data_IF_901605926924
#
_entry.id   IF_901605926924
#
_cell.length_a   1.000
_cell.length_b   1.000
_cell.length_c   1.000
_cell.angle_alpha   90.00
_cell.angle_beta   90.00
_cell.angle_gamma   90.00
#
_symmetry.space_group_name_H-M   'P 1'
#
loop_
_entity.id
_entity.type
_entity.pdbx_description
1 polymer ?
#
# COMPACT_ATOMS: atom_id res chain seq x y z
N UNK A 1 -6.59 -28.89 -15.23
CA UNK A 1 -7.19 -27.70 -14.24
C UNK A 1 -7.57 -26.50 -14.45
N UNK A 2 -8.49 -25.68 -14.66
CA UNK A 2 -9.37 -24.86 -15.12
C UNK A 2 -8.62 -23.82 -14.76
N UNK A 3 -8.19 -23.13 -15.28
CA UNK A 3 -7.74 -21.55 -15.74
C UNK A 3 -8.98 -20.45 -15.39
N UNK A 4 -10.16 -20.81 -15.38
CA UNK A 4 -11.32 -19.85 -15.27
C UNK A 4 -11.67 -19.72 -13.67
N UNK A 5 -10.81 -20.05 -12.74
CA UNK A 5 -11.37 -20.27 -11.08
C UNK A 5 -10.64 -19.18 -10.67
N UNK A 6 -9.64 -18.51 -11.24
CA UNK A 6 -8.57 -17.91 -10.56
C UNK A 6 -9.26 -16.43 -10.04
N UNK A 7 -10.43 -16.26 -9.27
CA UNK A 7 -11.24 -14.95 -8.83
C UNK A 7 -9.91 -13.86 -8.60
N UNK A 8 -10.58 -12.83 -8.85
CA UNK A 8 -9.37 -11.58 -9.16
C UNK A 8 -9.52 -11.08 -7.87
N UNK A 9 -8.36 -11.17 -7.23
CA UNK A 9 -7.60 -10.96 -6.04
C UNK A 9 -7.67 -9.63 -5.85
N UNK A 10 -8.14 -9.05 -4.91
CA UNK A 10 -8.57 -7.47 -4.44
C UNK A 10 -7.74 -7.06 -3.51
N UNK A 11 -6.31 -6.35 -3.36
CA UNK A 11 -5.44 -5.90 -2.74
C UNK A 11 -6.12 -4.66 -2.06
N UNK A 12 -7.10 -3.89 -2.49
CA UNK A 12 -7.90 -2.92 -1.28
C UNK A 12 -7.95 -3.23 -0.07
N UNK A 13 -8.45 -4.38 0.33
CA UNK A 13 -9.16 -4.79 1.37
C UNK A 13 -9.53 -6.23 1.22
N UNK A 14 -8.39 -7.14 1.48
CA UNK A 14 -7.93 -7.84 1.11
C UNK A 14 -8.59 -8.98 2.02
N UNK A 15 -8.16 -8.85 3.82
CA UNK A 15 -9.13 -9.61 4.40
C UNK A 15 -9.60 -8.73 6.02
N UNK A 16 -9.71 -8.82 7.00
CA UNK A 16 -10.09 -7.92 8.39
C UNK A 16 -9.07 -7.76 8.97
N UNK A 17 -7.37 -7.66 8.49
CA UNK A 17 -6.81 -7.70 9.61
C UNK A 17 -5.94 -6.63 8.33
N UNK A 18 -5.59 -6.13 7.36
CA UNK A 18 -5.07 -5.42 6.65
C UNK A 18 -5.97 -5.03 5.12
N UNK A 19 -6.03 -3.21 5.25
CA UNK A 19 -6.30 -2.92 3.97
C UNK A 19 -5.64 -1.58 3.59
N UNK A 20 -5.62 -1.14 2.08
CA UNK A 20 -4.91 -0.10 1.49
C UNK A 20 -5.64 1.38 1.22
N UNK A 21 -5.32 2.62 1.33
CA UNK A 21 -5.55 3.64 1.10
C UNK A 21 -4.84 4.20 0.02
N UNK A 22 -4.06 4.12 -0.51
CA UNK A 22 -2.78 4.86 -0.91
C UNK A 22 -3.56 5.66 -2.26
N UNK A 23 -4.93 5.21 -3.17
CA UNK A 23 -5.24 6.13 -3.72
C UNK A 23 -6.26 6.67 -3.28
N UNK A 24 -6.50 7.10 -1.92
CA UNK A 24 -6.79 8.29 -1.51
C UNK A 24 -6.10 8.85 -0.96
N UNK A 25 -4.48 9.09 -1.07
CA UNK A 25 -3.35 9.61 -1.20
C UNK A 25 -2.93 9.56 0.18
N UNK A 26 -2.95 8.26 1.36
CA UNK A 26 -2.11 7.84 2.18
C UNK A 26 -0.36 8.68 2.41
N UNK A 27 0.00 8.28 1.06
CA UNK A 27 1.42 8.50 1.27
C UNK A 27 2.07 10.01 0.43
N UNK A 28 1.01 10.73 -0.24
CA UNK A 28 0.70 12.10 -0.76
C UNK A 28 1.79 13.30 0.60
N UNK A 29 1.13 12.75 1.70
CA UNK A 29 2.06 13.46 3.12
C UNK A 29 3.40 13.53 2.86
N UNK A 30 4.09 14.74 2.85
CA UNK A 30 5.08 15.25 3.66
C UNK A 30 5.75 13.91 4.85
N UNK A 31 5.10 14.01 5.93
CA UNK A 31 5.29 12.65 6.35
C UNK A 31 4.41 11.44 6.43
N UNK A 32 5.28 10.46 6.09
CA UNK A 32 4.72 9.30 5.99
C UNK A 32 5.00 8.49 6.78
N UNK A 33 5.50 8.95 8.06
CA UNK A 33 5.78 7.84 9.71
C UNK A 33 4.24 7.02 9.62
N UNK A 34 4.65 6.27 10.48
CA UNK A 34 3.36 5.26 10.91
C UNK A 34 2.72 6.11 11.80
N UNK A 35 3.25 6.87 12.94
CA UNK A 35 2.74 7.56 13.65
C UNK A 35 2.02 8.72 13.22
N UNK A 36 1.90 9.57 12.11
CA UNK A 36 1.88 10.39 11.51
C UNK A 36 0.68 9.90 10.93
N UNK A 37 0.74 8.72 9.93
CA UNK A 37 -0.38 8.37 9.40
C UNK A 37 -1.54 7.51 10.08
N UNK A 38 -0.90 7.39 11.44
CA UNK A 38 -1.64 6.50 11.90
C UNK A 38 -3.08 7.75 13.04
N UNK A 39 -2.09 8.73 13.35
CA UNK A 39 -3.23 9.84 13.91
C UNK A 39 -3.62 10.32 12.67
N UNK A 40 -3.60 10.48 11.98
CA UNK A 40 -4.58 10.98 10.28
C UNK A 40 -5.75 9.78 10.28
N UNK A 41 -5.42 8.80 10.33
CA UNK A 41 -6.95 7.54 10.00
C UNK A 41 -7.51 7.80 11.38
N UNK A 42 -6.62 7.38 12.34
CA UNK A 42 -7.90 7.65 13.90
C UNK A 42 -8.86 8.64 13.86
N UNK A 43 -8.15 10.04 13.19
CA UNK A 43 -9.39 11.18 12.93
C UNK A 43 -10.48 11.63 11.83
N UNK A 44 -10.33 9.66 11.43
CA UNK A 44 -11.10 10.14 9.72
C UNK A 44 -12.59 10.01 9.91
N UNK A 45 -12.94 9.90 11.01
CA UNK A 45 -14.80 9.64 11.79
C UNK A 45 -15.00 11.06 12.02
N UNK A 46 -14.23 12.15 12.39
CA UNK A 46 -14.38 13.41 12.75
C UNK A 46 -14.30 14.33 11.70
N UNK A 47 -13.48 13.66 10.77
CA UNK A 47 -13.14 14.89 9.33
C UNK A 47 -14.63 14.21 8.18
N UNK A 48 -15.05 13.07 8.34
CA UNK A 48 -16.31 12.75 7.45
C UNK A 48 -17.29 13.30 7.70
N UNK A 49 -17.55 13.33 9.45
CA UNK A 49 -18.70 14.32 10.18
C UNK A 49 -18.40 15.66 9.51
N UNK A 50 -17.49 16.28 9.52
CA UNK A 50 -17.04 17.70 9.29
C UNK A 50 -17.20 18.11 7.66
N UNK A 51 -16.93 16.96 6.70
CA UNK A 51 -16.98 17.37 5.75
C UNK A 51 -17.85 16.35 4.87
N UNK A 52 -18.96 17.63 4.48
CA UNK A 52 -19.89 16.92 3.40
C UNK A 52 -19.61 16.78 2.08
N UNK A 53 -18.75 17.81 1.46
CA UNK A 53 -18.14 17.52 0.03
C UNK A 53 -17.09 17.33 0.12
N UNK A 54 -16.27 16.90 -0.62
CA UNK A 54 -14.47 17.14 -0.89
C UNK A 54 -14.47 18.63 -1.46
N UNK A 55 -14.95 19.28 -1.64
CA UNK A 55 -14.81 20.96 -2.09
C UNK A 55 -15.39 21.75 -1.09
N UNK A 56 -15.45 21.45 0.06
CA UNK A 56 -15.60 22.04 1.68
C UNK A 56 -14.23 21.32 2.64
N UNK A 57 -13.97 20.35 2.41
CA UNK A 57 -12.47 19.78 2.64
C UNK A 57 -11.21 20.88 2.14
N UNK A 58 -10.67 21.34 2.91
CA UNK A 58 -9.55 22.62 2.83
C UNK A 58 -8.08 21.47 3.56
N UNK A 59 -7.56 21.09 2.54
CA UNK A 59 -6.39 20.17 2.96
C UNK A 59 -4.98 21.12 3.52
N UNK A 60 -4.99 21.02 4.47
CA UNK A 60 -3.94 21.96 5.08
C UNK A 60 -2.58 21.06 5.08
N UNK A 61 -2.52 20.06 5.41
CA UNK A 61 -1.38 18.81 5.29
C UNK A 61 -0.52 19.78 4.21
N UNK A 62 0.62 19.32 4.69
CA UNK A 62 1.59 19.50 3.68
C UNK A 62 2.02 17.97 3.16
N UNK A 63 2.35 18.00 1.72
CA UNK A 63 2.32 17.28 0.49
C UNK A 63 3.64 17.33 0.09
N UNK A 64 4.09 15.98 -0.43
CA UNK A 64 5.09 15.51 -1.08
C UNK A 64 5.03 16.14 -2.64
N UNK A 65 4.14 15.80 -3.31
CA UNK A 65 3.73 16.66 -4.27
C UNK A 65 2.12 17.13 -4.33
N UNK A 66 2.49 18.55 -4.41
CA UNK A 66 1.10 19.18 -4.47
C UNK A 66 0.63 19.33 -5.64
N UNK A 67 0.54 18.08 -6.61
CA UNK A 67 -0.89 18.13 -7.50
C UNK A 67 -1.62 16.91 -6.94
N UNK A 68 -0.85 16.11 -6.09
CA UNK A 68 -1.82 14.56 -5.72
C UNK A 68 -2.95 15.13 -4.89
N UNK A 69 -3.45 14.19 -4.43
CA UNK A 69 -4.54 14.64 -3.79
C UNK A 69 -4.78 13.67 -2.58
N UNK A 70 -5.50 13.88 -1.30
CA UNK A 70 -5.73 13.38 -0.03
C UNK A 70 -7.32 13.38 -0.01
N UNK A 71 -7.83 12.68 0.08
CA UNK A 71 -9.44 11.87 0.45
C UNK A 71 -9.35 12.14 1.94
N UNK A 72 -10.21 12.94 2.36
CA UNK A 72 -10.97 13.07 4.19
C UNK A 72 -11.52 12.17 4.30
N UNK A 73 -11.99 11.41 3.35
CA UNK A 73 -12.87 9.71 3.82
C UNK A 73 -12.22 8.89 4.23
N UNK A 74 -10.82 8.86 4.35
CA UNK A 74 -9.93 8.00 4.91
C UNK A 74 -9.88 7.58 6.19
N UNK A 75 -9.92 6.61 6.91
CA UNK A 75 -9.74 6.18 8.37
C UNK A 75 -9.64 5.01 8.92
N UNK A 76 -9.30 5.20 10.06
CA UNK A 76 -9.67 2.84 10.42
C UNK A 76 -11.23 3.02 10.38
N UNK A 77 -11.40 1.34 9.81
CA UNK A 77 -12.80 0.89 9.64
C UNK A 77 -13.03 0.28 11.36
N UNK A 78 -14.50 -0.34 10.97
CA UNK A 78 -14.50 -1.16 13.08
C UNK A 78 -13.65 -1.98 12.79
N UNK A 79 -12.88 -2.57 11.95
CA UNK A 79 -12.18 -3.59 12.30
C UNK A 79 -10.73 -3.55 12.29
N UNK A 80 -10.68 -2.11 12.20
CA UNK A 80 -8.90 -1.28 12.73
C UNK A 80 -7.93 -1.14 11.58
N UNK A 81 -8.60 -1.84 10.13
CA UNK A 81 -8.25 -1.73 9.15
C UNK A 81 -8.11 -0.17 8.05
N UNK A 82 -7.04 0.37 7.27
CA UNK A 82 -7.20 1.51 6.82
C UNK A 82 -8.38 1.24 6.10
N UNK A 83 -8.93 2.18 5.30
CA UNK A 83 -10.16 2.04 4.28
C UNK A 83 -11.22 3.73 3.75
N UNK A 84 -12.25 3.29 3.38
CA UNK A 84 -13.21 4.37 2.67
C UNK A 84 -14.35 4.08 3.48
N UNK A 85 -14.15 5.03 4.88
CA UNK A 85 -15.48 5.56 5.20
C UNK A 85 -16.81 5.93 5.34
N UNK A 86 -16.90 5.91 3.87
CA UNK A 86 -18.13 6.15 3.23
C UNK A 86 -18.28 5.16 1.79
N UNK A 87 -17.59 4.02 2.32
CA UNK A 87 -17.62 2.82 1.40
C UNK A 87 -19.27 2.45 1.86
N UNK A 88 -20.16 1.53 0.70
CA UNK A 88 -21.04 1.06 1.20
C UNK A 88 -21.32 -0.37 2.02
N UNK A 89 -20.39 -0.81 2.04
CA UNK A 89 -19.41 -1.74 2.72
C UNK A 89 -19.19 -1.67 4.24
N UNK A 90 -19.22 -0.38 4.99
CA UNK A 90 -18.44 0.50 6.05
C UNK A 90 -20.05 0.55 6.26
N UNK A 91 -21.08 1.46 5.43
CA UNK A 91 -21.74 2.42 5.70
C UNK A 91 -23.61 1.61 5.76
N UNK A 92 -23.33 0.41 4.48
CA UNK A 92 -24.66 0.37 3.82
C UNK A 92 -25.13 1.34 3.05
N UNK A 93 -24.19 2.68 2.90
CA UNK A 93 -24.93 3.31 1.88
C UNK A 93 -23.80 3.92 0.89
N UNK A 94 -23.83 4.00 -0.10
CA UNK A 94 -22.75 4.57 -1.17
C UNK A 94 -22.28 6.02 -0.79
N UNK A 95 -21.32 6.60 -0.17
CA UNK A 95 -21.11 7.99 0.20
C UNK A 95 -20.25 8.44 -1.14
N UNK A 96 -19.40 7.58 -1.51
CA UNK A 96 -17.90 8.28 -2.30
C UNK A 96 -18.45 8.85 -3.53
N UNK A 97 -19.69 9.63 -3.61
CA UNK A 97 -19.89 10.44 -4.60
C UNK A 97 -19.82 12.22 -3.84
N UNK A 98 -19.32 12.31 -2.59
CA UNK A 98 -19.14 13.27 -1.63
C UNK A 98 -17.28 13.39 -1.88
N UNK A 99 -16.42 12.46 -2.35
CA UNK A 99 -15.25 12.47 -2.93
C UNK A 99 -14.90 13.35 -3.93
N UNK A 100 -13.39 13.33 -4.17
CA UNK A 100 -13.14 14.05 -5.72
C UNK A 100 -13.43 13.21 -6.83
N UNK A 101 -12.96 11.78 -6.56
CA UNK A 101 -13.29 10.95 -7.67
C UNK A 101 -14.78 10.23 -8.00
N UNK A 102 -15.26 10.69 -7.25
CA UNK A 102 -16.63 10.21 -6.83
C UNK A 102 -16.88 8.12 -6.49
N UNK A 103 -18.34 7.83 -6.85
CA UNK A 103 -18.69 6.23 -6.70
C UNK A 103 -17.97 5.98 -8.20
N UNK A 104 -18.20 6.94 -9.09
CA UNK A 104 -18.28 6.46 -10.41
C UNK A 104 -16.24 6.24 -10.94
N UNK A 105 -15.39 6.95 -10.44
CA UNK A 105 -14.12 5.92 -10.46
C UNK A 105 -13.79 5.02 -9.12
N UNK A 106 -13.91 5.55 -7.44
CA UNK A 106 -13.87 4.83 -6.51
C UNK A 106 -14.32 3.22 -6.70
N UNK A 107 -15.20 3.07 -7.34
CA UNK A 107 -15.69 1.52 -7.68
C UNK A 107 -14.64 0.78 -8.18
N UNK A 108 -14.50 1.09 -9.47
CA UNK A 108 -13.96 0.53 -10.41
C UNK A 108 -12.58 0.58 -10.19
N UNK A 109 -11.69 1.58 -9.26
CA UNK A 109 -10.09 1.75 -9.87
C UNK A 109 -9.28 0.65 -9.32
N UNK A 110 -8.76 0.19 -9.82
CA UNK A 110 -7.32 -0.53 -9.58
C UNK A 110 -5.94 0.03 -9.77
N UNK A 111 -5.15 0.14 -8.73
CA UNK A 111 -4.12 0.91 -8.89
C UNK A 111 -2.81 -0.07 -9.56
N UNK A 112 -1.48 0.09 -10.13
CA UNK A 112 -0.83 -0.79 -11.20
C UNK A 112 0.06 -1.96 -9.79
N UNK A 113 0.13 -2.17 -9.07
CA UNK A 113 -0.48 -3.43 -7.96
C UNK A 113 -0.86 -4.68 -8.53
N UNK A 114 -2.28 -4.07 -8.56
CA UNK A 114 -3.32 -4.95 -9.33
C UNK A 114 -2.81 -5.32 -10.98
N UNK A 115 -1.89 -4.87 -11.50
CA UNK A 115 -1.90 -5.49 -12.94
C UNK A 115 -0.15 -5.67 -13.12
N UNK A 116 0.34 -5.45 -12.06
CA UNK A 116 1.86 -5.83 -11.96
C UNK A 116 2.42 -7.26 -11.21
N UNK A 117 1.98 -7.22 -10.35
CA UNK A 117 1.81 -8.81 -9.40
C UNK A 117 1.43 -9.46 -9.95
N UNK A 118 1.60 -10.74 -10.00
CA UNK A 118 1.39 -11.72 -10.52
C UNK A 118 0.42 -12.45 -9.48
N UNK A 119 -0.47 -13.94 -9.83
CA UNK A 119 -1.37 -14.32 -8.39
C UNK A 119 -0.75 -14.27 -7.30
N UNK A 120 0.60 -15.45 -7.59
CA UNK A 120 1.42 -15.72 -6.56
C UNK A 120 1.32 -14.96 -6.10
N UNK A 121 2.59 -13.59 -6.29
CA UNK A 121 2.60 -12.92 -5.42
C UNK A 121 1.58 -11.79 -4.39
N UNK A 122 0.26 -11.72 -5.00
CA UNK A 122 -0.42 -11.22 -4.23
C UNK A 122 -1.14 -12.12 -3.01
N UNK A 123 -1.64 -13.99 -3.23
CA UNK A 123 -1.25 -14.46 -2.63
C UNK A 123 -0.42 -14.41 -0.78
N UNK A 124 0.92 -14.34 -1.84
CA UNK A 124 1.96 -14.24 -0.72
C UNK A 124 2.26 -13.39 0.10
N UNK A 125 1.82 -12.07 -0.33
CA UNK A 125 1.78 -11.19 0.06
C UNK A 125 0.91 -10.36 1.32
N UNK A 126 -0.31 -11.05 0.86
CA UNK A 126 -1.35 -11.22 1.75
C UNK A 126 -1.63 -12.25 2.70
N UNK A 127 -0.99 -13.36 2.29
CA UNK A 127 -0.53 -14.66 3.67
C UNK A 127 0.59 -14.50 4.67
N UNK A 128 1.37 -13.36 4.21
CA UNK A 128 2.60 -13.30 4.90
C UNK A 128 2.80 -11.39 5.66
N UNK A 129 2.23 -10.65 5.23
CA UNK A 129 2.51 -9.36 5.45
C UNK A 129 0.54 -8.68 6.34
N UNK A 130 0.59 -8.65 7.67
CA UNK A 130 -0.21 -8.78 8.64
C UNK A 130 -0.22 -6.81 8.73
N UNK A 131 0.98 -6.00 9.18
CA UNK A 131 0.83 -4.99 9.39
C UNK A 131 0.31 -4.09 8.20
N UNK A 132 -0.36 -3.43 8.54
CA UNK A 132 -1.67 -2.56 6.90
C UNK A 132 -0.27 -1.77 6.59
N UNK A 133 0.62 -0.98 7.50
CA UNK A 133 1.61 -0.16 6.81
C UNK A 133 2.42 -0.62 5.75
N UNK A 134 3.12 -1.79 6.23
CA UNK A 134 3.94 -2.54 5.38
C UNK A 134 3.61 -3.35 4.23
N UNK A 135 2.38 -3.51 4.31
CA UNK A 135 1.50 -3.72 3.39
C UNK A 135 1.24 -2.88 2.43
N UNK A 136 1.09 -1.53 2.77
CA UNK A 136 1.02 -0.74 1.94
C UNK A 136 2.19 -0.05 1.54
N UNK A 137 3.47 -0.08 1.87
CA UNK A 137 4.78 -0.16 1.48
C UNK A 137 4.77 -0.82 0.12
N UNK A 138 4.30 -2.35 0.18
CA UNK A 138 4.31 -3.12 -0.85
C UNK A 138 3.52 -2.91 -2.27
N UNK A 139 2.59 -2.44 -1.69
CA UNK A 139 1.29 -2.10 -3.07
C UNK A 139 1.74 -0.52 -3.59
N UNK A 140 2.73 0.43 -2.56
CA UNK A 140 3.32 1.61 -3.41
C UNK A 140 4.51 1.18 -4.47
N UNK A 141 5.06 0.12 -3.66
CA UNK A 141 6.54 -0.06 -5.08
C UNK A 141 6.40 -1.47 -5.21
N UNK A 142 5.33 -1.96 -5.89
CA UNK A 142 5.23 -3.61 -6.39
C UNK A 142 6.64 -4.19 -7.28
N UNK A 143 7.26 -3.50 -7.86
CA UNK A 143 8.67 -3.63 -8.18
C UNK A 143 9.72 -4.00 -7.41
N UNK A 144 9.81 -3.32 -6.37
CA UNK A 144 10.48 -3.80 -5.22
C UNK A 144 9.68 -4.67 -4.43
N UNK A 145 8.64 -4.96 -4.01
CA UNK A 145 8.03 -6.16 -3.64
C UNK A 145 8.26 -7.41 -4.30
N UNK A 146 7.77 -7.46 -5.76
CA UNK A 146 8.06 -8.76 -6.57
C UNK A 146 9.71 -9.07 -6.24
N UNK A 147 11.04 -8.00 -6.64
CA UNK A 147 11.89 -8.28 -6.24
C UNK A 147 12.55 -8.85 -5.04
N UNK A 148 11.88 -8.53 -3.99
CA UNK A 148 11.89 -9.19 -2.61
C UNK A 148 11.29 -10.67 -2.34
N UNK A 149 10.33 -10.63 -2.92
CA UNK A 149 9.42 -11.79 -2.99
C UNK A 149 10.37 -13.20 -4.04
N UNK A 150 10.97 -12.91 -4.87
CA UNK A 150 11.57 -13.41 -5.69
C UNK A 150 12.76 -14.11 -5.41
N UNK A 151 13.57 -13.23 -4.53
CA UNK A 151 15.01 -12.99 -3.89
C UNK A 151 14.86 -14.50 -3.03
N UNK A 152 13.69 -14.26 -1.88
CA UNK A 152 13.12 -15.01 -0.96
C UNK A 152 12.86 -16.29 -1.61
N UNK A 153 12.03 -16.31 -2.47
CA UNK A 153 11.67 -17.79 -3.33
C UNK A 153 13.10 -18.34 -3.84
N UNK A 154 14.08 -17.86 -4.35
CA UNK A 154 15.14 -18.34 -5.49
C UNK A 154 16.03 -19.11 -4.11
N UNK A 155 16.12 -18.22 -2.92
CA UNK A 155 17.29 -18.11 -1.65
C UNK A 155 16.68 -19.46 -0.99
N UNK A 156 15.75 -19.29 -0.39
CA UNK A 156 15.10 -20.46 0.48
C UNK A 156 14.08 -21.43 0.31
N UNK A 157 13.45 -21.39 -1.31
CA UNK A 157 12.45 -22.02 -1.49
C UNK A 157 11.10 -22.63 -0.42
N UNK A 158 10.65 -23.71 -0.53
CA UNK A 158 9.94 -24.09 0.54
C UNK A 158 10.78 -24.49 2.17
N UNK A 159 11.88 -23.86 2.40
CA UNK A 159 12.09 -24.80 3.42
C UNK A 159 12.07 -23.87 4.96
N UNK A 160 11.63 -22.45 4.39
CA UNK A 160 10.82 -21.62 5.51
C UNK A 160 9.58 -21.94 5.96
N UNK A 161 9.62 -22.14 7.38
CA UNK A 161 8.04 -21.87 8.17
C UNK A 161 7.11 -20.54 8.01
N UNK A 162 6.18 -20.87 7.80
CA UNK A 162 5.80 -19.04 8.12
C UNK A 162 5.73 -17.96 8.90
N UNK A 163 6.17 -18.44 10.06
CA UNK A 163 6.64 -17.32 11.03
C UNK A 163 8.05 -16.68 10.17
N UNK A 164 8.93 -17.28 9.84
CA UNK A 164 10.28 -17.14 9.31
C UNK A 164 10.07 -16.28 8.10
N UNK A 165 9.02 -16.57 7.15
CA UNK A 165 8.84 -16.10 5.99
C UNK A 165 8.50 -14.52 6.15
N UNK A 166 7.45 -14.51 7.25
CA UNK A 166 6.60 -12.62 8.06
C UNK A 166 7.65 -12.56 8.31
N UNK A 167 8.76 -12.57 9.03
CA UNK A 167 9.63 -11.85 9.30
C UNK A 167 10.71 -11.60 8.22
N UNK A 168 11.47 -11.93 7.69
CA UNK A 168 12.34 -11.56 6.95
C UNK A 168 11.62 -10.86 5.39
N UNK A 169 10.20 -10.99 5.38
CA UNK A 169 9.56 -10.12 4.34
C UNK A 169 9.31 -8.85 5.03
N UNK A 170 8.83 -8.99 6.34
CA UNK A 170 8.72 -7.70 7.08
C UNK A 170 9.42 -7.15 7.20
N UNK A 171 10.68 -7.69 7.35
CA UNK A 171 12.27 -6.59 7.40
C UNK A 171 12.51 -6.24 6.53
N UNK A 172 12.39 -6.79 5.28
CA UNK A 172 12.93 -6.37 4.05
C UNK A 172 12.28 -5.20 3.33
N UNK A 173 10.80 -5.14 3.87
CA UNK A 173 9.71 -4.16 2.94
C UNK A 173 10.08 -2.94 3.75
N UNK A 174 10.37 -3.19 5.66
CA UNK A 174 10.26 -2.15 6.71
C UNK A 174 11.71 -1.56 6.12
N UNK A 175 13.09 -2.07 5.52
CA UNK A 175 13.91 -1.42 4.91
C UNK A 175 13.70 -0.41 4.09
N UNK A 176 12.95 -1.40 3.22
CA UNK A 176 12.39 -0.53 1.63
C UNK A 176 12.09 0.47 1.87
N UNK A 177 11.21 0.44 3.11
CA UNK A 177 9.93 1.74 3.25
C UNK A 177 11.42 2.58 3.91
N UNK A 178 12.33 2.72 4.31
CA UNK A 178 13.45 3.67 4.52
C UNK A 178 14.01 4.38 3.41
N UNK A 179 14.15 3.68 1.70
CA UNK A 179 13.60 4.30 0.84
C UNK A 179 12.87 5.47 -0.12
N UNK A 180 11.86 4.60 0.09
CA UNK A 180 10.73 5.33 0.08
C UNK A 180 10.68 7.12 0.59
N UNK A 181 10.74 6.62 1.99
CA UNK A 181 10.88 7.79 3.05
C UNK A 181 11.57 8.97 2.50
N UNK A 182 13.03 8.50 2.03
CA UNK A 182 13.89 9.61 1.76
C UNK A 182 13.51 10.79 0.48
N UNK A 183 12.79 9.68 -0.44
CA UNK A 183 12.18 10.62 -1.53
C UNK A 183 10.86 11.54 -1.61
N UNK A 184 10.82 12.89 -2.12
CA UNK A 184 10.67 13.60 -1.66
C UNK A 184 9.34 14.06 -2.65
N UNK A 185 9.32 12.95 -4.28
CA UNK A 185 8.10 13.05 -4.83
C UNK A 185 7.00 12.11 -4.64
N UNK A 186 6.08 12.09 -5.41
CA UNK A 186 4.73 10.86 -5.33
C UNK A 186 5.39 9.34 -5.59
N UNK A 187 5.33 8.75 -4.34
CA UNK A 187 4.85 7.60 -4.19
C UNK A 187 4.33 6.99 -5.49
N UNK A 188 3.32 7.10 -4.49
CA UNK A 188 1.70 6.67 -5.38
C UNK A 188 1.57 6.99 -6.63
N UNK A 189 1.34 5.63 -7.78
CA UNK A 189 0.97 6.56 -9.14
C UNK A 189 -0.69 5.71 -9.37
N UNK A 190 -1.11 6.35 -10.35
CA UNK A 190 -2.57 5.99 -10.67
C UNK A 190 -2.62 5.11 -12.02
N UNK A 191 -1.47 5.13 -12.32
CA UNK A 191 -1.43 4.53 -13.90
C UNK A 191 -0.20 3.93 -14.17
N UNK A 192 -0.10 2.47 -14.58
CA UNK A 192 1.00 1.84 -14.91
C UNK A 192 2.04 2.96 -15.71
N UNK A 193 2.02 3.58 -16.71
CA UNK A 193 2.66 4.51 -17.22
C UNK A 193 3.64 4.92 -16.41
N UNK A 194 2.68 6.10 -15.08
CA UNK A 194 3.17 7.20 -14.06
C UNK A 194 4.21 6.41 -13.12
N UNK A 195 3.64 5.31 -12.78
CA UNK A 195 4.68 3.94 -12.25
C UNK A 195 6.13 3.91 -12.49
N UNK A 196 6.15 3.57 -14.09
CA UNK A 196 7.25 3.27 -14.74
C UNK A 196 7.92 4.22 -14.78
N UNK A 197 7.50 5.41 -14.58
CA UNK A 197 8.49 6.91 -14.73
C UNK A 197 9.06 7.05 -13.06
N UNK A 198 7.93 7.31 -12.24
CA UNK A 198 8.44 7.86 -10.93
C UNK A 198 9.53 6.54 -10.76
N UNK A 199 9.14 4.94 -10.33
CA UNK A 199 9.85 4.00 -9.76
C UNK A 199 10.94 4.12 -10.08
N UNK A 200 12.01 4.75 -10.61
CA UNK A 200 13.20 4.67 -11.22
C UNK A 200 13.53 5.75 -10.07
N UNK A 201 13.46 6.42 -9.31
CA UNK A 201 13.80 7.14 -8.14
C UNK A 201 13.55 6.46 -6.46
N UNK A 202 13.02 5.60 -7.03
CA UNK A 202 12.70 5.04 -5.36
C UNK A 202 13.19 2.89 -5.71
N UNK A 203 12.33 2.43 -6.50
CA UNK A 203 12.23 1.18 -6.41
C UNK A 203 13.65 0.36 -6.28
N UNK A 204 13.89 -0.73 -5.51
CA UNK A 204 15.46 -1.25 -5.48
C UNK A 204 15.57 -1.62 -6.91
N UNK A 205 15.04 -1.69 -7.88
CA UNK A 205 16.09 -2.11 -9.23
C UNK A 205 16.67 -0.97 -9.36
N UNK A 206 16.54 0.27 -9.26
CA UNK A 206 17.13 1.55 -8.95
C UNK A 206 18.13 2.48 -8.42
N UNK A 207 18.10 1.64 -7.17
CA UNK A 207 18.69 1.94 -5.72
C UNK A 207 20.13 0.69 -5.44
N UNK A 208 20.89 0.49 -5.76
CA UNK A 208 22.10 0.11 -5.55
C UNK A 208 22.35 -0.45 -4.18
N UNK A 209 22.43 0.94 -3.25
CA UNK A 209 22.98 1.00 -1.72
C UNK A 209 21.69 0.07 -1.21
N UNK A 210 20.45 0.72 -0.88
CA UNK A 210 19.08 0.55 -0.43
C UNK A 210 19.05 -1.10 -0.90
N UNK A 211 19.27 -1.58 -2.13
CA UNK A 211 19.24 -2.89 -2.58
C UNK A 211 20.20 -4.16 -1.74
N UNK A 212 21.17 -3.63 -1.59
CA UNK A 212 22.62 -4.62 -1.30
C UNK A 212 21.88 -4.39 0.07
N UNK A 213 21.34 -3.64 1.04
CA UNK A 213 20.79 -3.60 2.81
C UNK A 213 19.68 -4.14 2.96
N UNK A 214 18.73 -3.95 1.79
CA UNK A 214 17.58 -5.14 1.94
C UNK A 214 17.98 -6.54 1.98
N UNK A 215 18.84 -7.31 0.81
CA UNK A 215 19.18 -8.37 0.40
C UNK A 215 20.42 -8.80 1.48
N UNK A 216 20.97 -7.76 2.47
CA UNK A 216 21.92 -8.39 3.55
C UNK A 216 21.21 -8.68 4.82
N UNK A 217 20.18 -7.70 5.32
CA UNK A 217 18.85 -8.53 6.03
C UNK A 217 18.05 -10.22 5.81
N UNK A 218 17.97 -10.41 4.31
CA UNK A 218 17.11 -11.51 3.76
C UNK A 218 18.47 -12.46 4.23
N UNK A 219 19.95 -12.60 3.58
CA UNK A 219 21.01 -13.39 3.77
C UNK A 219 21.31 -13.34 5.51
N UNK A 220 21.51 -12.87 6.22
CA UNK A 220 21.49 -12.91 7.67
C UNK A 220 20.54 -14.03 8.56
N UNK A 221 19.73 -14.43 8.02
CA UNK A 221 19.02 -15.41 7.96
C UNK A 221 19.25 -17.13 7.76
N UNK A 222 20.08 -16.26 6.52
CA UNK A 222 20.75 -17.89 6.03
C UNK A 222 21.65 -18.67 6.67
N UNK A 223 22.13 -17.84 8.28
CA UNK A 223 23.63 -18.30 8.87
C UNK A 223 23.08 -19.04 10.48
N UNK A 224 21.64 -18.92 10.23
CA UNK A 224 21.18 -19.69 11.72
C UNK A 224 20.37 -21.12 11.29
#
# INVERSE_FOLDING_TARGET
MDEDHKGKIILCQPDSLKGCSLCCGLFVFKDISVKYLSEFLSDGKNRERSCKTYTEYKDKNLKRDISSYICPYQGFLADGKPGCLIHPLATGIDGRDKSLFTSKICSGFLCPAHSLLSYEEKIFLIKNVDDWYIYTVAIADPESYSFIYNYIKERFGESLDENMTKKILGEALYLHWGNLSKYNGGIFSYSVPEYNINKKNFSLKYTDDAREHVLSVCNAYMQQ
#
